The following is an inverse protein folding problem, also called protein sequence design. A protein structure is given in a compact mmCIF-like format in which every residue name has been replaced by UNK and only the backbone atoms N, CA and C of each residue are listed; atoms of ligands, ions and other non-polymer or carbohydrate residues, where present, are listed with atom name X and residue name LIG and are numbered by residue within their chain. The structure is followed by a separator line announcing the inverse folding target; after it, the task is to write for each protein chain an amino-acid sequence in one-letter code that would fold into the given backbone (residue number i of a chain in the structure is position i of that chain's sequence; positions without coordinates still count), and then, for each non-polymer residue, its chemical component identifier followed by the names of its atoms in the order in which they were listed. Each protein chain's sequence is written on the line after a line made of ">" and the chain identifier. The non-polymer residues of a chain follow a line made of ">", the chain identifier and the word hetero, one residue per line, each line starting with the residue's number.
data_IF_347180713795
#
_entry.id   IF_347180713795
#
_cell.length_a   1.000
_cell.length_b   1.000
_cell.length_c   1.000
_cell.angle_alpha   90.00
_cell.angle_beta   90.00
_cell.angle_gamma   90.00
#
_symmetry.space_group_name_H-M   'P 1'
#
loop_
_entity.id
_entity.type
_entity.pdbx_description
1 polymer ?
#
# COMPACT_ATOMS: atom_id res chain seq x y z
N UNK A 1 -20.49 -13.11 -22.81
CA UNK A 1 -18.74 -12.09 -23.70
C UNK A 1 -17.81 -11.83 -22.96
N UNK A 2 -16.63 -13.57 -22.71
CA UNK A 2 -15.06 -13.06 -21.95
C UNK A 2 -14.16 -11.97 -23.14
N UNK A 3 -14.54 -10.06 -21.95
CA UNK A 3 -13.58 -9.26 -22.22
C UNK A 3 -12.06 -10.02 -22.52
N UNK A 4 -12.09 -9.52 -23.52
CA UNK A 4 -10.49 -9.64 -23.96
C UNK A 4 -9.67 -8.73 -23.28
N UNK A 5 -9.70 -8.67 -22.19
CA UNK A 5 -8.46 -7.86 -21.09
C UNK A 5 -7.66 -7.96 -21.64
N UNK A 6 -6.80 -7.08 -22.47
CA UNK A 6 -5.40 -6.80 -22.57
C UNK A 6 -4.64 -6.61 -21.16
N UNK A 7 -3.47 -7.23 -21.23
CA UNK A 7 -2.75 -7.42 -20.05
C UNK A 7 -1.75 -6.17 -20.05
N UNK A 8 -1.63 -5.10 -19.11
CA UNK A 8 -0.27 -4.30 -19.23
C UNK A 8 0.76 -4.25 -18.77
N UNK A 9 2.14 -4.00 -19.20
CA UNK A 9 3.11 -3.82 -18.74
C UNK A 9 3.42 -2.76 -17.97
N UNK A 10 4.24 -2.67 -16.49
CA UNK A 10 4.32 -1.55 -16.00
C UNK A 10 4.65 -0.53 -16.50
N UNK A 11 5.10 -0.48 -17.51
CA UNK A 11 5.57 0.98 -18.57
C UNK A 11 3.66 1.59 -18.98
N UNK A 12 3.41 0.63 -19.72
CA UNK A 12 2.10 0.84 -20.66
C UNK A 12 1.11 1.39 -18.86
N UNK A 13 1.08 1.25 -18.10
CA UNK A 13 -0.24 1.43 -16.72
C UNK A 13 0.98 2.71 -16.48
N UNK A 14 1.92 2.92 -16.52
CA UNK A 14 2.62 3.92 -15.78
C UNK A 14 2.20 5.08 -17.04
N UNK A 15 1.98 5.33 -18.12
CA UNK A 15 1.79 5.62 -19.06
C UNK A 15 0.10 6.11 -19.49
N UNK A 16 -0.78 5.30 -18.89
CA UNK A 16 -2.08 5.72 -18.82
C UNK A 16 -1.87 6.52 -17.68
N UNK A 17 -1.65 6.83 -16.66
CA UNK A 17 -1.90 7.75 -15.54
C UNK A 17 -1.14 9.00 -16.03
N UNK A 18 -0.10 9.18 -16.52
CA UNK A 18 0.89 10.52 -17.25
C UNK A 18 -0.18 10.91 -18.38
N UNK A 19 -1.01 10.02 -19.25
CA UNK A 19 -2.31 11.09 -19.62
C UNK A 19 -2.84 11.10 -19.34
N UNK A 20 -3.87 10.14 -18.60
CA UNK A 20 -4.88 11.20 -17.53
C UNK A 20 -4.56 12.42 -17.72
N UNK A 21 -3.46 12.36 -16.73
CA UNK A 21 -3.25 13.93 -16.05
C UNK A 21 -2.79 15.05 -17.34
N UNK A 22 -2.29 14.67 -18.04
CA UNK A 22 -1.67 15.38 -19.18
C UNK A 22 -2.69 15.52 -20.30
N UNK A 23 -3.50 15.08 -20.80
CA UNK A 23 -4.74 15.22 -21.41
C UNK A 23 -5.95 15.38 -21.01
N UNK A 24 -5.98 14.83 -19.78
CA UNK A 24 -7.62 14.61 -19.62
C UNK A 24 -7.65 15.45 -18.41
N UNK A 25 -6.72 16.34 -17.38
CA UNK A 25 -6.40 17.11 -16.44
C UNK A 25 -7.06 16.02 -15.10
N UNK A 26 -6.62 14.86 -15.32
CA UNK A 26 -6.65 13.74 -14.10
C UNK A 26 -5.52 13.71 -13.13
N UNK A 27 -5.62 14.47 -12.24
CA UNK A 27 -4.12 14.49 -11.31
C UNK A 27 -3.67 13.52 -10.75
N UNK A 28 -2.67 13.15 -10.57
CA UNK A 28 -2.18 12.12 -10.04
C UNK A 28 -2.82 11.85 -8.81
N UNK A 29 -3.11 12.75 -8.13
CA UNK A 29 -3.77 13.02 -7.06
C UNK A 29 -5.43 12.43 -6.41
N UNK A 30 -6.40 12.72 -7.74
CA UNK A 30 -7.69 12.05 -8.41
C UNK A 30 -7.11 10.32 -8.23
N UNK A 31 -6.66 9.88 -9.18
CA UNK A 31 -5.89 8.67 -9.29
C UNK A 31 -5.95 8.36 -8.05
N UNK A 32 -4.68 8.55 -7.00
CA UNK A 32 -4.88 8.18 -6.02
C UNK A 32 -5.58 8.13 -4.64
N UNK A 33 -6.63 9.13 -4.96
CA UNK A 33 -7.59 9.35 -4.20
C UNK A 33 -8.72 8.14 -4.55
N UNK A 34 -9.06 7.51 -5.50
CA UNK A 34 -9.89 6.21 -6.15
C UNK A 34 -9.31 5.42 -5.37
N UNK A 35 -8.22 4.54 -6.14
CA UNK A 35 -7.22 3.68 -5.50
C UNK A 35 -7.74 3.62 -4.34
N UNK A 36 -7.33 4.50 -3.42
CA UNK A 36 -7.52 4.23 -1.89
C UNK A 36 -8.54 3.95 -1.46
N UNK A 37 -9.80 4.54 -2.22
CA UNK A 37 -10.65 4.38 -1.81
C UNK A 37 -12.12 3.33 -1.80
N UNK A 38 -10.80 2.60 -3.32
CA UNK A 38 -11.51 1.42 -3.62
C UNK A 38 -10.79 0.32 -2.72
N UNK A 39 -9.69 0.55 -2.23
CA UNK A 39 -9.14 -0.52 -1.57
C UNK A 39 -10.04 -0.57 -0.10
N UNK A 40 -10.15 0.35 0.16
CA UNK A 40 -11.08 0.63 1.89
C UNK A 40 -12.70 0.03 1.38
N UNK A 41 -13.19 -0.03 0.45
CA UNK A 41 -14.58 -0.43 0.54
C UNK A 41 -14.09 -1.98 0.02
N UNK A 42 -12.81 -2.91 -0.70
CA UNK A 42 -12.65 -4.12 -0.89
C UNK A 42 -12.41 -4.59 0.47
N UNK A 43 -12.05 -3.74 1.32
CA UNK A 43 -11.57 -4.21 2.79
C UNK A 43 -12.88 -4.07 4.03
N UNK A 44 -13.66 -3.11 3.62
CA UNK A 44 -14.95 -3.67 3.96
C UNK A 44 -15.83 -4.48 4.15
N UNK A 45 -16.03 -5.20 2.82
CA UNK A 45 -17.00 -5.98 2.24
C UNK A 45 -15.87 -7.05 2.39
N UNK A 46 -14.80 -7.59 2.81
CA UNK A 46 -13.78 -8.88 3.36
C UNK A 46 -14.18 -8.34 4.97
N UNK A 47 -14.60 -7.42 5.55
CA UNK A 47 -14.42 -7.32 7.15
C UNK A 47 -15.87 -7.45 7.64
N UNK A 48 -16.72 -8.57 7.67
CA UNK A 48 -17.89 -8.78 8.12
C UNK A 48 -18.38 -8.35 9.90
N UNK A 49 -17.05 -7.95 10.47
CA UNK A 49 -16.87 -7.58 11.84
C UNK A 49 -15.90 -6.94 12.32
N UNK A 50 -16.07 -6.41 13.46
CA UNK A 50 -14.94 -5.41 13.51
C UNK A 50 -13.43 -6.01 13.83
N UNK A 51 -12.50 -6.10 12.96
CA UNK A 51 -11.40 -6.35 12.98
C UNK A 51 -10.19 -5.58 12.75
N UNK A 52 -8.71 -5.85 13.55
CA UNK A 52 -7.68 -5.66 13.52
C UNK A 52 -6.96 -5.37 12.26
N UNK A 53 -6.87 -4.16 11.85
CA UNK A 53 -6.56 -3.46 10.10
C UNK A 53 -4.64 -3.23 10.80
N UNK A 54 -3.78 -4.18 9.58
CA UNK A 54 -3.25 -3.07 9.60
C UNK A 54 -2.39 -2.61 7.89
N UNK A 55 -1.81 -1.56 8.12
CA UNK A 55 -1.27 -0.87 6.91
C UNK A 55 -0.09 -0.66 6.60
N UNK A 56 0.35 -1.29 5.49
CA UNK A 56 2.38 -0.91 5.73
C UNK A 56 2.12 -0.43 4.05
N UNK A 57 2.87 0.85 4.61
CA UNK A 57 2.99 2.03 3.74
C UNK A 57 4.30 2.36 3.24
N UNK A 58 4.54 2.21 1.67
CA UNK A 58 6.26 2.97 1.57
C UNK A 58 6.18 4.32 1.18
N UNK A 59 7.32 4.79 1.17
CA UNK A 59 7.51 6.22 0.54
C UNK A 59 6.62 7.04 -0.30
N UNK A 60 6.48 6.15 -1.55
CA UNK A 60 5.89 6.91 -2.88
C UNK A 60 4.56 6.56 -3.05
N UNK A 61 4.18 6.52 -4.37
CA UNK A 61 2.11 6.62 -4.90
C UNK A 61 1.80 5.64 -4.06
N UNK A 62 2.55 3.91 -4.01
CA UNK A 62 1.63 2.90 -3.59
C UNK A 62 1.58 3.30 -1.95
N UNK A 63 2.63 3.83 -1.36
CA UNK A 63 2.18 4.06 0.24
C UNK A 63 1.22 5.20 0.40
N UNK A 64 0.97 6.20 -0.48
CA UNK A 64 0.33 6.90 -0.88
C UNK A 64 -1.53 6.66 -1.03
N UNK A 65 -1.38 5.88 -1.81
CA UNK A 65 -2.92 4.96 -1.55
C UNK A 65 -3.34 4.49 -0.44
N UNK A 66 -2.19 3.47 0.36
CA UNK A 66 -2.12 3.13 1.54
C UNK A 66 -2.84 3.81 2.87
N UNK A 67 -2.12 5.43 2.71
CA UNK A 67 -2.48 6.31 3.35
C UNK A 67 -4.49 6.89 3.09
N UNK A 68 -4.62 6.73 2.20
CA UNK A 68 -5.93 7.22 1.34
C UNK A 68 -6.47 6.09 1.97
N UNK A 69 -6.13 4.48 1.79
CA UNK A 69 -7.19 3.53 2.15
C UNK A 69 -7.54 4.02 3.74
N UNK A 70 -6.54 4.10 4.80
CA UNK A 70 -6.35 4.66 5.91
C UNK A 70 -7.88 5.38 6.38
N UNK A 71 -7.40 6.36 5.84
CA UNK A 71 -8.54 7.62 5.86
C UNK A 71 -9.86 7.25 5.73
N UNK A 72 -10.52 6.48 4.51
CA UNK A 72 -11.68 5.41 4.28
C UNK A 72 -11.64 4.26 5.19
N UNK A 73 -11.30 4.10 5.57
CA UNK A 73 -11.24 2.76 6.69
C UNK A 73 -11.87 3.91 7.91
N UNK A 74 -11.20 4.60 8.36
CA UNK A 74 -11.56 5.61 9.16
C UNK A 74 -13.31 5.99 9.21
N UNK A 75 -13.85 6.57 7.86
CA UNK A 75 -14.67 6.73 7.72
C UNK A 75 -15.99 5.68 7.59
N UNK A 76 -15.70 4.68 7.99
CA UNK A 76 -16.13 3.20 7.97
C UNK A 76 -16.04 2.59 9.60
N UNK A 77 -15.69 3.37 10.49
CA UNK A 77 -15.06 2.97 12.00
C UNK A 77 -14.21 2.09 12.07
N UNK A 78 -13.52 2.04 10.92
CA UNK A 78 -12.79 1.17 10.90
C UNK A 78 -11.20 1.84 11.30
N UNK A 79 -10.85 1.15 12.38
CA UNK A 79 -9.00 1.93 13.11
C UNK A 79 -8.24 0.89 12.50
N UNK A 80 -7.38 1.11 11.77
CA UNK A 80 -5.96 0.81 11.61
C UNK A 80 -4.75 1.11 12.28
N UNK A 81 -3.53 0.14 12.84
CA UNK A 81 -2.36 0.53 12.65
C UNK A 81 -1.65 0.48 11.10
N UNK A 82 -0.85 2.33 11.12
CA UNK A 82 -0.55 2.45 10.19
C UNK A 82 0.84 2.34 10.11
N UNK A 83 1.92 1.63 9.48
CA UNK A 83 3.15 1.72 9.25
C UNK A 83 4.29 2.03 8.14
N UNK A 84 4.36 3.24 8.47
CA UNK A 84 5.42 3.32 6.84
C UNK A 84 6.98 3.27 7.05
N UNK A 85 7.26 2.55 6.02
CA UNK A 85 8.54 1.92 5.87
C UNK A 85 9.42 3.41 5.42
N UNK A 86 10.13 3.97 6.49
CA UNK A 86 11.00 5.26 6.47
C UNK A 86 10.63 6.07 7.61
N UNK A 87 10.87 7.35 7.35
CA UNK A 87 10.44 8.21 7.81
C UNK A 87 9.52 9.33 7.17
N UNK A 88 8.63 9.88 7.65
CA UNK A 88 7.49 10.73 7.87
C UNK A 88 8.49 12.01 6.73
N UNK A 89 9.52 12.49 7.26
CA UNK A 89 10.14 13.66 6.29
C UNK A 89 10.07 13.09 4.79
N UNK A 90 10.67 11.73 4.62
CA UNK A 90 11.26 11.05 3.45
C UNK A 90 9.86 10.78 2.40
N UNK A 91 8.64 11.33 3.36
CA UNK A 91 7.48 11.07 1.98
C UNK A 91 7.10 12.24 1.09
N UNK A 92 6.84 11.98 -0.35
CA UNK A 92 7.15 13.33 -1.02
C UNK A 92 5.70 13.50 -1.71
N UNK A 93 5.32 14.52 -2.52
CA UNK A 93 4.12 14.87 -3.20
C UNK A 93 3.26 13.93 -3.22
N UNK A 94 2.26 13.89 -4.25
CA UNK A 94 0.60 13.23 -3.21
C UNK A 94 0.69 12.28 -2.41
N UNK A 95 1.74 11.37 -2.18
CA UNK A 95 1.94 10.66 -1.00
C UNK A 95 1.80 11.37 0.08
N UNK A 96 2.35 12.28 0.57
CA UNK A 96 2.86 13.61 1.42
C UNK A 96 1.56 13.82 1.54
N UNK A 97 0.75 14.70 0.56
CA UNK A 97 -0.78 15.14 1.19
C UNK A 97 -1.88 14.18 1.75
N UNK A 98 -1.62 13.25 1.17
CA UNK A 98 -2.51 12.06 1.95
C UNK A 98 -1.92 11.95 3.11
N UNK A 99 -0.84 11.53 3.58
CA UNK A 99 0.28 11.99 4.73
C UNK A 99 -0.52 12.84 6.22
N UNK A 100 -0.37 13.86 5.51
CA UNK A 100 -0.45 15.02 6.22
C UNK A 100 -1.94 15.51 6.38
N UNK A 101 -2.90 15.10 5.86
CA UNK A 101 -4.55 14.72 6.25
C UNK A 101 -4.35 13.63 7.19
N UNK A 102 -4.01 12.44 7.55
CA UNK A 102 -4.08 11.92 8.53
C UNK A 102 -3.06 12.30 9.86
N UNK A 103 -1.87 12.88 9.50
CA UNK A 103 -1.78 13.20 10.75
C UNK A 103 -2.44 14.57 11.18
N UNK A 104 -3.30 15.71 10.08
CA UNK A 104 -4.26 16.35 10.51
C UNK A 104 -5.34 15.86 11.09
N UNK A 105 -6.00 14.52 11.00
CA UNK A 105 -6.83 13.59 12.17
C UNK A 105 -6.48 13.25 12.95
N UNK A 106 -5.35 13.78 13.56
CA UNK A 106 -4.60 13.05 14.51
C UNK A 106 -4.27 11.46 14.55
N UNK A 107 -4.42 10.46 13.29
CA UNK A 107 -3.56 9.16 13.14
C UNK A 107 -2.39 9.39 13.78
N UNK A 108 -1.80 8.40 14.19
CA UNK A 108 -0.93 8.11 14.39
C UNK A 108 0.04 7.34 13.54
N UNK A 109 1.28 7.66 12.90
CA UNK A 109 1.99 6.99 11.63
C UNK A 109 3.42 6.46 12.26
N UNK A 110 3.53 5.07 12.23
CA UNK A 110 4.33 3.99 13.22
C UNK A 110 5.47 4.64 12.08
N UNK A 111 6.58 5.30 12.53
CA UNK A 111 7.83 5.15 11.55
C UNK A 111 8.98 3.55 11.79
N UNK A 112 8.48 2.88 10.61
CA UNK A 112 9.13 1.26 10.52
C UNK A 112 10.61 1.88 9.99
N UNK A 113 11.96 1.49 10.93
CA UNK A 113 13.20 1.22 10.71
C UNK A 113 13.94 -0.19 11.37
N UNK A 114 15.08 -0.36 11.02
CA UNK A 114 15.57 -1.55 11.55
C UNK A 114 15.61 -2.12 12.92
N UNK A 115 15.62 -0.73 14.21
CA UNK A 115 16.31 -1.01 15.30
C UNK A 115 14.53 -1.38 15.79
N UNK A 116 13.03 -0.69 15.06
CA UNK A 116 12.21 -1.47 15.84
C UNK A 116 11.42 -2.76 14.66
N UNK A 117 11.69 -3.25 14.23
CA UNK A 117 11.26 -4.27 13.33
C UNK A 117 10.84 -5.46 13.93
N UNK A 118 11.19 -5.44 15.07
CA UNK A 118 11.38 -6.53 16.09
C UNK A 118 9.59 -6.18 16.93
N UNK A 119 9.48 -4.98 17.11
CA UNK A 119 7.82 -4.54 17.51
C UNK A 119 7.52 -5.06 17.11
N UNK A 120 6.89 -4.79 15.56
CA UNK A 120 5.80 -5.14 14.31
C UNK A 120 5.74 -6.80 14.43
N UNK A 121 7.43 -7.90 14.09
CA UNK A 121 7.03 -9.02 14.29
C UNK A 121 6.30 -9.59 15.43
N UNK A 122 6.35 -9.24 16.59
CA UNK A 122 5.47 -9.44 18.42
C UNK A 122 3.99 -9.02 17.87
N UNK A 123 3.57 -7.97 17.20
CA UNK A 123 2.66 -7.55 17.10
C UNK A 123 1.59 -8.18 15.92
N UNK A 124 2.30 -9.04 14.70
CA UNK A 124 1.98 -8.94 13.49
C UNK A 124 0.36 -10.27 13.34
N UNK A 125 0.50 -11.26 14.32
CA UNK A 125 -0.25 -11.85 14.83
C UNK A 125 -1.73 -11.50 14.93
N UNK A 126 -1.88 -10.34 15.41
CA UNK A 126 -3.20 -9.62 16.23
C UNK A 126 -4.03 -9.51 15.28
N UNK A 127 -3.09 -9.00 13.77
CA UNK A 127 -4.20 -8.56 12.76
C UNK A 127 -4.78 -9.42 12.12
N UNK A 128 -6.10 -9.12 11.60
CA UNK A 128 -7.03 -10.24 10.62
C UNK A 128 -6.93 -9.91 9.30
N UNK A 129 -6.66 -9.00 8.95
CA UNK A 129 -6.40 -8.31 7.82
C UNK A 129 -4.73 -7.06 7.82
N UNK A 130 -4.22 -7.23 6.53
CA UNK A 130 -2.76 -6.78 5.89
C UNK A 130 -3.13 -5.85 5.06
N UNK A 131 -2.75 -4.79 4.87
CA UNK A 131 -2.76 -4.04 3.42
C UNK A 131 -1.49 -3.70 3.35
N UNK A 132 -0.89 -4.57 2.00
CA UNK A 132 0.43 -4.29 1.59
C UNK A 132 0.49 -3.22 0.82
N UNK A 133 0.75 -2.22 0.98
CA UNK A 133 0.95 -0.45 0.30
C UNK A 133 2.55 0.35 -0.01
N UNK A 134 3.47 -1.12 0.42
CA UNK A 134 4.98 -0.95 0.39
C UNK A 134 5.77 -0.64 -0.77
N UNK A 135 5.60 -1.65 -1.78
CA UNK A 135 5.96 -1.15 -3.54
C UNK A 135 5.52 -1.73 -4.10
N UNK A 136 5.09 -1.17 -5.72
CA UNK A 136 3.80 -1.02 -6.75
C UNK A 136 4.91 -1.19 -7.55
N UNK A 137 3.81 -1.08 -8.78
CA UNK A 137 4.18 -0.99 -10.25
C UNK A 137 5.61 -0.32 -10.44
N UNK A 138 6.17 0.57 -10.02
CA UNK A 138 7.44 1.45 -9.54
C UNK A 138 8.83 1.12 -9.22
N UNK A 139 8.69 -0.39 -9.03
CA UNK A 139 10.07 -0.90 -8.03
C UNK A 139 10.94 -1.46 -9.29
N UNK A 140 12.33 -0.61 -9.10
CA UNK A 140 13.15 -1.22 -9.91
C UNK A 140 14.26 -2.07 -9.25
N UNK A 141 14.88 -3.22 -9.53
CA UNK A 141 15.59 -3.83 -8.96
C UNK A 141 15.02 -4.75 -7.80
N UNK A 142 16.21 -5.51 -7.12
CA UNK A 142 15.53 -6.62 -5.97
C UNK A 142 15.44 -5.57 -4.90
N UNK A 143 14.29 -5.93 -4.02
CA UNK A 143 13.88 -5.89 -2.65
C UNK A 143 15.31 -5.42 -1.32
N UNK A 144 15.24 -4.93 -0.71
CA UNK A 144 16.31 -4.59 0.26
C UNK A 144 15.75 -3.94 1.39
N UNK A 145 17.08 -3.47 2.42
CA UNK A 145 17.10 -3.43 3.74
C UNK A 145 15.57 -3.31 4.69
N UNK A 146 15.07 -2.28 4.95
CA UNK A 146 13.41 -2.55 5.76
C UNK A 146 12.75 -2.79 5.09
N UNK A 147 12.14 -2.63 3.54
CA UNK A 147 11.49 -3.30 2.72
C UNK A 147 11.60 -4.77 2.57
N UNK A 148 12.85 -5.57 2.63
CA UNK A 148 13.26 -7.17 2.78
C UNK A 148 12.55 -7.51 3.79
N UNK A 149 12.65 -6.91 4.70
CA UNK A 149 12.42 -7.25 6.51
C UNK A 149 10.84 -7.14 6.69
N UNK A 150 9.95 -5.95 6.09
CA UNK A 150 9.00 -6.26 6.48
C UNK A 150 8.40 -7.18 5.47
N UNK A 151 8.39 -7.11 4.22
CA UNK A 151 7.77 -8.06 3.58
C UNK A 151 8.24 -9.92 4.27
N UNK A 152 9.07 -9.89 4.97
CA UNK A 152 9.68 -10.86 5.68
C UNK A 152 8.77 -11.14 6.97
N UNK A 153 8.40 -10.25 7.38
CA UNK A 153 7.08 -10.46 8.73
C UNK A 153 5.65 -10.09 8.36
N UNK A 154 5.65 -9.52 7.34
CA UNK A 154 3.97 -9.55 7.07
C UNK A 154 3.53 -11.20 6.45
N UNK A 155 4.99 -11.70 5.65
CA UNK A 155 4.53 -12.96 5.52
C UNK A 155 4.60 -14.20 6.44
N UNK A 156 5.05 -13.92 7.80
CA UNK A 156 4.74 -14.74 8.24
C UNK A 156 3.26 -14.88 9.31
N UNK A 157 2.39 -13.88 9.13
CA UNK A 157 0.62 -13.51 9.31
C UNK A 157 0.16 -14.34 8.87
N UNK A 158 -1.15 -14.92 9.98
CA UNK A 158 -2.13 -15.41 9.22
C UNK A 158 -2.93 -14.27 8.68
N UNK A 159 -3.02 -13.18 8.53
CA UNK A 159 -3.65 -12.51 7.92
C UNK A 159 -4.37 -12.68 6.68
N UNK A 160 -5.61 -12.11 6.45
CA UNK A 160 -5.31 -11.97 5.23
C UNK A 160 -4.76 -10.84 4.29
N UNK A 161 -4.36 -11.21 2.95
CA UNK A 161 -3.12 -10.20 3.08
C UNK A 161 -3.92 -9.28 1.18
N UNK A 162 -3.60 -8.01 1.67
CA UNK A 162 -4.86 -7.74 0.30
C UNK A 162 -3.37 -6.61 -0.31
N UNK A 163 -3.02 -7.09 -1.65
CA UNK A 163 -1.90 -5.92 -2.12
C UNK A 163 -2.59 -4.69 -2.48
N UNK A 164 -2.32 -3.68 -2.75
CA UNK A 164 -2.69 -2.74 -3.60
C UNK A 164 -1.51 -2.72 -4.92
N UNK A 165 -1.82 -2.32 -5.77
CA UNK A 165 -1.30 -2.51 -6.98
C UNK A 165 -1.07 -3.56 -7.89
N UNK A 166 0.49 -4.36 -7.11
CA UNK A 166 0.83 -5.60 -7.05
C UNK A 166 1.52 -6.21 -5.58
N UNK A 167 1.53 -7.16 -5.20
CA UNK A 167 2.21 -7.60 -4.04
C UNK A 167 3.51 -7.07 -4.14
N UNK A 168 3.69 -6.55 -3.43
CA UNK A 168 5.31 -5.87 -3.02
C UNK A 168 6.42 -7.07 -2.90
N UNK A 169 7.25 -6.16 -3.90
CA UNK A 169 8.32 -7.45 -4.83
C UNK A 169 8.38 -7.99 -5.61
N UNK A 170 7.19 -8.00 -6.51
CA UNK A 170 7.09 -9.01 -8.09
C UNK A 170 7.10 -7.52 -9.10
N UNK A 171 7.64 -8.09 -9.71
CA UNK A 171 7.53 -7.48 -11.09
C UNK A 171 6.56 -7.52 -12.01
N UNK A 172 6.05 -6.39 -11.91
CA UNK A 172 4.76 -6.89 -13.09
C UNK A 172 4.76 -7.16 -14.32
N UNK A 173 5.55 -6.97 -14.90
CA UNK A 173 5.86 -6.61 -16.12
C UNK A 173 6.40 -8.75 -16.48
N UNK A 174 7.07 -8.79 -15.99
CA UNK A 174 7.81 -10.27 -16.08
C UNK A 174 7.34 -11.31 -14.99
N UNK A 175 6.45 -11.07 -13.82
CA UNK A 175 6.15 -11.54 -12.93
C UNK A 175 7.06 -12.55 -12.19
N UNK A 176 8.04 -11.75 -12.03
CA UNK A 176 9.10 -12.46 -11.12
C UNK A 176 9.26 -11.42 -10.04
N UNK A 177 9.59 -12.49 -8.94
CA UNK A 177 10.06 -12.47 -7.56
C UNK A 177 10.75 -11.35 -7.60
N UNK A 178 11.38 -10.15 -7.29
CA UNK A 178 13.03 -9.53 -7.18
C UNK A 178 13.11 -9.63 -5.84
N UNK A 179 14.23 -10.33 -5.47
CA UNK A 179 14.26 -11.09 -4.02
C UNK A 179 13.43 -11.96 -3.11
N UNK A 180 12.66 -10.97 -2.73
CA UNK A 180 11.27 -11.20 -1.94
C UNK A 180 10.15 -10.57 -2.37
N UNK A 181 8.77 -11.39 -1.77
CA UNK A 181 7.70 -10.68 -2.80
C UNK A 181 6.76 -11.18 -1.39
N UNK A 182 5.73 -10.67 -1.32
CA UNK A 182 4.58 -10.49 -0.18
C UNK A 182 3.43 -11.08 -1.19
N UNK A 183 2.98 -12.71 0.00
CA UNK A 183 2.36 -13.78 -0.66
C UNK A 183 0.52 -12.92 -0.09
N UNK A 184 0.20 -12.34 -1.12
CA UNK A 184 -0.70 -11.67 -1.20
C UNK A 184 -1.87 -13.31 -1.43
#
# INVERSE_FOLDING_TARGET
>A
MARNSKLLTAKEAKNIDIKAEETFGISTLLLMENAGRAVAEEVVKILRVKKYVAIFCGKGNNGGDGFVAARHLLTHGIKSDIFLAGKIKDVKNEARTNLEILLKLKEKIIEVQEENLHLIKNKISKYDLIIDALLGVGLAGEVRDVYRDLIGIINTSKAYILSIDIPSGLDATKGKVLGCCVKA
#
